data_IF_638607901694
#
_entry.id   IF_638607901694
#
_cell.length_a   1.000
_cell.length_b   1.000
_cell.length_c   1.000
_cell.angle_alpha   90.00
_cell.angle_beta   90.00
_cell.angle_gamma   90.00
#
_symmetry.space_group_name_H-M   'P 1'
#
loop_
_entity.id
_entity.type
_entity.pdbx_description
1 polymer ?
#
# COMPACT_ATOMS: atom_id res chain seq x y z
N UNK A 1 -4.12 20.29 8.66
CA UNK A 1 -3.43 19.62 7.82
C UNK A 1 -2.66 19.12 9.25
N UNK A 2 -1.80 18.40 9.28
CA UNK A 2 -0.88 17.92 10.12
C UNK A 2 0.45 18.24 9.48
N UNK A 3 1.78 18.94 9.71
CA UNK A 3 3.03 18.33 9.32
C UNK A 3 3.34 17.60 8.86
N UNK A 4 4.10 17.50 7.92
CA UNK A 4 4.61 16.33 7.47
C UNK A 4 5.56 15.45 7.87
N UNK A 5 5.84 14.18 8.42
CA UNK A 5 6.44 13.55 9.64
C UNK A 5 7.59 13.60 8.91
N UNK A 6 8.28 14.19 7.23
CA UNK A 6 9.44 13.76 6.84
C UNK A 6 9.59 14.22 5.59
N UNK A 7 10.68 14.50 5.37
CA UNK A 7 10.81 15.25 3.98
C UNK A 7 10.58 14.66 2.84
N UNK A 8 9.88 13.57 3.09
CA UNK A 8 9.25 12.61 1.86
C UNK A 8 8.04 13.10 1.63
N UNK A 9 7.35 12.75 2.80
CA UNK A 9 5.90 13.79 3.15
C UNK A 9 5.99 14.79 2.44
N UNK A 10 6.71 15.48 2.99
CA UNK A 10 6.69 17.05 2.79
C UNK A 10 6.83 17.59 1.40
N UNK A 11 7.53 17.09 0.81
CA UNK A 11 7.94 16.93 -1.09
C UNK A 11 6.47 16.48 -1.64
N UNK A 12 5.61 15.29 -1.50
CA UNK A 12 4.81 14.66 -1.79
C UNK A 12 3.71 16.06 -1.45
N UNK A 13 3.33 16.50 -0.55
CA UNK A 13 2.25 17.38 -0.09
C UNK A 13 2.87 18.37 -0.93
N UNK A 14 3.90 19.32 -1.47
CA UNK A 14 4.25 20.33 -2.04
C UNK A 14 3.74 20.01 -3.50
N UNK A 15 4.03 18.39 -4.04
CA UNK A 15 3.92 18.36 -5.47
C UNK A 15 2.47 18.27 -5.41
N UNK A 16 1.34 17.99 -4.63
CA UNK A 16 -0.17 17.95 -4.60
C UNK A 16 -0.54 19.30 -4.52
N UNK A 17 -0.12 20.41 -3.72
CA UNK A 17 -0.37 21.92 -3.48
C UNK A 17 -0.03 22.41 -5.07
N UNK A 18 1.55 22.30 -5.73
CA UNK A 18 1.40 22.75 -6.75
C UNK A 18 0.77 22.60 -8.11
N UNK A 19 0.04 21.47 -7.87
CA UNK A 19 -1.18 21.57 -9.39
C UNK A 19 -1.99 21.46 -9.04
N UNK A 20 -2.78 21.83 -7.47
CA UNK A 20 -4.13 22.20 -6.82
C UNK A 20 -4.61 23.31 -7.60
N UNK A 21 -3.58 24.62 -8.44
CA UNK A 21 -4.25 25.45 -9.26
C UNK A 21 -4.58 25.07 -10.85
N UNK A 22 -4.12 24.07 -11.03
CA UNK A 22 -4.43 23.88 -12.42
C UNK A 22 -5.67 23.39 -12.81
N UNK A 23 -6.83 23.46 -11.76
CA UNK A 23 -7.96 23.03 -11.99
C UNK A 23 -8.43 21.87 -12.95
N UNK A 24 -7.69 21.15 -13.60
CA UNK A 24 -7.70 20.28 -14.66
C UNK A 24 -6.75 19.23 -14.17
N UNK A 25 -6.74 18.83 -13.39
CA UNK A 25 -5.58 17.60 -12.74
C UNK A 25 -6.36 16.63 -12.24
N UNK A 26 -5.84 15.09 -11.95
CA UNK A 26 -6.04 14.38 -11.29
C UNK A 26 -4.87 14.15 -10.29
N UNK A 27 -5.05 13.75 -8.84
CA UNK A 27 -4.27 13.46 -7.65
C UNK A 27 -4.58 12.10 -7.36
N UNK A 28 -3.72 11.32 -7.93
CA UNK A 28 -4.26 9.70 -7.19
C UNK A 28 -3.00 9.06 -6.58
N UNK A 29 -3.63 9.04 -5.29
CA UNK A 29 -3.17 8.87 -4.09
C UNK A 29 -3.33 7.03 -4.16
N UNK A 30 -2.23 6.74 -4.11
CA UNK A 30 -1.87 5.27 -3.66
C UNK A 30 -0.96 5.04 -2.52
N UNK A 31 -1.16 3.84 -1.22
CA UNK A 31 -0.46 3.22 -0.46
C UNK A 31 0.00 1.88 -0.56
N UNK A 32 1.39 1.62 -0.04
CA UNK A 32 1.91 0.79 0.37
C UNK A 32 1.62 -0.33 -0.57
N UNK A 33 2.24 -0.44 -2.32
CA UNK A 33 1.88 -1.36 -3.56
C UNK A 33 2.00 -2.96 -2.83
N UNK A 34 1.53 -3.42 -3.62
CA UNK A 34 1.28 -5.06 -3.76
C UNK A 34 1.40 -5.42 -4.42
N UNK A 35 1.42 -6.54 -5.31
CA UNK A 35 0.95 -7.55 -6.47
C UNK A 35 1.09 -9.18 -5.83
N UNK A 36 1.21 -10.10 -7.03
CA UNK A 36 1.42 -11.20 -7.14
C UNK A 36 3.38 -11.61 -7.33
N UNK A 37 3.68 -10.54 -8.13
CA UNK A 37 5.00 -10.64 -8.68
C UNK A 37 6.01 -10.20 -7.39
N UNK A 38 7.03 -11.44 -7.28
CA UNK A 38 7.78 -10.46 -6.05
C UNK A 38 8.85 -10.24 -7.06
N UNK A 39 9.26 -8.93 -5.66
CA UNK A 39 9.94 -7.89 -6.11
C UNK A 39 10.15 -7.04 -4.93
N UNK A 40 11.19 -6.17 -5.13
CA UNK A 40 11.87 -5.16 -4.30
C UNK A 40 10.41 -4.13 -3.06
N UNK A 41 9.80 -3.37 -4.15
CA UNK A 41 9.15 -2.89 -4.60
C UNK A 41 7.96 -3.44 -3.69
N UNK A 42 7.18 -4.63 -3.63
CA UNK A 42 6.35 -5.27 -3.65
C UNK A 42 6.29 -5.54 -2.02
N UNK A 43 5.44 -4.64 -0.84
CA UNK A 43 4.73 -5.14 0.38
C UNK A 43 4.79 -6.36 0.49
N UNK A 44 4.02 -7.34 0.13
CA UNK A 44 4.51 -9.06 0.06
C UNK A 44 5.54 -9.55 0.28
N UNK A 45 6.65 -8.99 -0.29
CA UNK A 45 8.24 -9.40 -0.52
C UNK A 45 8.40 -8.99 0.33
N UNK A 46 8.33 -7.76 0.89
CA UNK A 46 9.36 -7.08 1.64
C UNK A 46 8.72 -7.42 3.39
N UNK A 47 7.52 -8.06 3.69
CA UNK A 47 7.37 -8.62 4.73
C UNK A 47 7.90 -9.69 4.65
N UNK A 48 8.14 -10.74 3.79
CA UNK A 48 8.80 -12.10 3.23
C UNK A 48 10.07 -12.26 3.68
N UNK A 49 10.41 -10.84 3.67
CA UNK A 49 12.57 -10.50 3.80
C UNK A 49 13.03 -10.05 4.63
N UNK A 50 11.60 -9.42 5.44
CA UNK A 50 12.24 -8.94 7.40
C UNK A 50 12.69 -9.89 8.19
N UNK A 51 13.53 -9.29 8.63
CA UNK A 51 14.01 -10.49 10.18
C UNK A 51 13.13 -9.98 11.07
N UNK A 52 12.50 -8.78 11.29
CA UNK A 52 11.62 -8.53 12.26
C UNK A 52 10.46 -7.79 11.40
N UNK A 53 9.04 -7.35 11.92
CA UNK A 53 8.35 -7.29 10.73
C UNK A 53 7.76 -6.35 12.04
N UNK A 54 6.67 -4.94 11.62
CA UNK A 54 6.30 -3.97 12.41
C UNK A 54 4.77 -3.92 12.17
N UNK A 55 4.10 -4.13 13.73
CA UNK A 55 2.71 -3.97 13.46
C UNK A 55 2.12 -2.89 13.58
N UNK A 56 1.27 -2.90 12.45
CA UNK A 56 0.72 -1.44 12.25
C UNK A 56 -0.88 -1.91 11.04
N UNK A 57 -1.55 -0.42 11.17
CA UNK A 57 -2.57 -0.66 10.26
C UNK A 57 -2.39 0.07 9.24
N UNK A 58 -2.68 -0.41 7.67
CA UNK A 58 -2.71 0.45 6.56
C UNK A 58 -3.43 0.06 5.44
N UNK A 59 -4.26 1.16 4.57
CA UNK A 59 -4.64 1.03 3.53
C UNK A 59 -3.56 0.18 2.23
N UNK A 60 -4.09 -0.80 1.60
CA UNK A 60 -3.15 -0.56 0.73
C UNK A 60 -3.44 -1.07 -0.82
N UNK A 61 -2.77 -0.77 -1.96
CA UNK A 61 -2.76 -0.73 -2.95
C UNK A 61 -2.36 -2.01 -3.94
N UNK A 62 -3.31 -2.82 -4.54
CA UNK A 62 -2.87 -3.51 -5.43
C UNK A 62 -2.62 -2.95 -6.77
N UNK A 63 -1.50 -3.18 -7.16
CA UNK A 63 -1.14 -2.64 -8.48
C UNK A 63 -1.98 -2.42 -9.83
N UNK A 64 -2.44 -3.77 -10.47
CA UNK A 64 -3.29 -3.54 -11.32
C UNK A 64 -4.99 -3.14 -11.39
N UNK A 65 -5.14 -3.27 -9.95
CA UNK A 65 -6.13 -2.61 -9.62
C UNK A 65 -6.54 -1.01 -9.39
N UNK A 66 -4.95 -0.52 -8.99
CA UNK A 66 -4.89 1.22 -8.98
C UNK A 66 -4.88 1.50 -10.61
N UNK A 67 -3.99 0.76 -11.41
CA UNK A 67 -3.66 1.24 -12.74
C UNK A 67 -5.01 1.26 -13.72
N UNK A 68 -6.03 0.37 -13.24
CA UNK A 68 -7.39 0.38 -14.03
C UNK A 68 -8.06 1.65 -13.06
N UNK A 69 -7.94 1.35 -11.69
CA UNK A 69 -8.98 2.94 -11.40
C UNK A 69 -8.63 4.19 -11.99
N UNK A 70 -7.53 4.08 -12.77
CA UNK A 70 -6.99 5.08 -12.80
C UNK A 70 -7.20 5.80 -14.24
N UNK A 71 -7.39 4.72 -15.07
CA UNK A 71 -7.59 4.76 -16.69
C UNK A 71 -9.63 4.53 -16.56
N UNK A 72 -10.26 4.24 -15.66
CA UNK A 72 -11.29 4.28 -15.41
C UNK A 72 -11.71 5.53 -15.04
N UNK A 73 -11.31 6.10 -14.25
CA UNK A 73 -11.20 7.78 -13.66
C UNK A 73 -11.05 8.56 -15.08
N UNK A 74 -10.28 8.22 -16.06
CA UNK A 74 -9.69 9.08 -16.80
C UNK A 74 -11.14 8.85 -17.82
N UNK A 75 -11.07 7.55 -18.00
CA UNK A 75 -12.34 7.52 -19.65
C UNK A 75 -13.57 7.42 -19.27
N UNK A 76 -13.98 7.44 -18.41
CA UNK A 76 -15.13 8.07 -17.43
C UNK A 76 -15.40 9.64 -17.14
N UNK A 77 -14.23 10.61 -17.38
CA UNK A 77 -14.07 11.50 -17.69
C UNK A 77 -14.76 12.26 -15.73
N UNK A 78 -14.30 11.10 -14.76
CA UNK A 78 -14.75 11.63 -13.69
C UNK A 78 -14.05 13.30 -13.19
N UNK A 79 -15.10 13.64 -12.45
CA UNK A 79 -14.78 15.43 -11.87
C UNK A 79 -13.35 15.17 -11.38
N UNK A 80 -12.23 16.11 -11.81
CA UNK A 80 -11.02 16.45 -11.88
C UNK A 80 -10.89 16.72 -10.00
N UNK A 81 -9.75 16.10 -9.84
CA UNK A 81 -9.16 16.72 -8.04
C UNK A 81 -8.72 15.28 -7.63
N UNK A 82 -8.39 14.97 -6.14
CA UNK A 82 -7.90 13.89 -5.41
C UNK A 82 -8.49 12.93 -5.32
N UNK A 83 -7.93 11.32 -5.43
CA UNK A 83 -8.57 10.43 -5.39
C UNK A 83 -7.60 9.64 -4.35
N UNK A 84 -7.91 9.11 -3.31
CA UNK A 84 -7.55 7.98 -2.61
C UNK A 84 -8.00 6.50 -3.49
N UNK A 85 -7.11 6.19 -4.04
CA UNK A 85 -6.97 4.74 -4.86
C UNK A 85 -6.56 3.69 -3.72
N UNK A 86 -6.85 3.19 -3.42
CA UNK A 86 -6.69 2.16 -2.22
C UNK A 86 -7.91 1.01 -2.77
N UNK A 87 -7.55 -0.49 -2.37
CA UNK A 87 -8.56 -1.47 -1.94
C UNK A 87 -9.17 -1.04 -0.54
N UNK A 88 -10.92 -1.43 -0.78
CA UNK A 88 -10.99 -0.65 -0.01
C UNK A 88 -11.33 -1.44 0.85
N UNK A 89 -11.37 -1.16 3.04
CA UNK A 89 -11.09 -1.80 3.85
C UNK A 89 -9.30 -1.18 3.97
N UNK A 90 -9.01 -1.96 5.14
CA UNK A 90 -7.54 -2.02 5.72
C UNK A 90 -7.09 -3.15 6.32
N UNK A 91 -5.46 -3.54 6.45
CA UNK A 91 -5.63 -4.56 7.48
C UNK A 91 -4.07 -4.67 8.22
N UNK A 92 -4.08 -4.94 8.89
CA UNK A 92 -2.87 -5.16 10.55
C UNK A 92 -1.84 -5.86 9.36
N UNK A 93 -0.41 -5.69 9.80
CA UNK A 93 0.71 -6.39 8.98
C UNK A 93 0.65 -8.29 9.76
N UNK A 94 -0.34 -8.18 10.81
CA UNK A 94 -0.45 -9.89 11.74
C UNK A 94 -1.42 -10.32 10.57
N UNK A 95 -2.26 -9.61 10.21
CA UNK A 95 -3.27 -10.27 9.47
C UNK A 95 -2.92 -10.38 8.03
N UNK A 96 -1.34 -9.82 7.53
CA UNK A 96 -0.67 -10.67 6.28
C UNK A 96 -0.02 -11.41 6.28
N UNK A 97 0.85 -11.25 7.60
CA UNK A 97 1.32 -12.46 7.65
C UNK A 97 1.01 -13.60 8.40
N UNK A 98 -0.61 -13.20 8.80
CA UNK A 98 -1.69 -15.13 8.76
C UNK A 98 -1.54 -15.31 7.31
N UNK A 99 -2.02 -14.54 6.65
CA UNK A 99 -2.62 -15.22 5.06
C UNK A 99 -0.85 -15.57 4.39
N UNK A 100 0.06 -14.65 4.08
CA UNK A 100 1.63 -15.25 3.79
C UNK A 100 1.80 -17.13 4.75
N UNK A 101 1.69 -16.92 5.73
CA UNK A 101 1.81 -18.24 6.53
C UNK A 101 0.83 -19.27 5.99
N UNK A 102 -0.60 -19.20 5.99
CA UNK A 102 -1.54 -19.57 5.44
C UNK A 102 -1.36 -20.15 3.93
N UNK A 103 -0.81 -19.68 3.36
CA UNK A 103 -0.79 -19.62 1.66
C UNK A 103 0.56 -20.02 1.07
N UNK A 104 1.41 -19.86 1.75
CA UNK A 104 2.76 -19.88 0.81
C UNK A 104 3.87 -20.61 1.68
N UNK A 105 3.36 -20.61 2.51
CA UNK A 105 4.00 -21.58 3.89
C UNK A 105 5.33 -21.58 3.39
N UNK A 106 5.82 -20.23 4.23
CA UNK A 106 7.41 -19.74 3.96
C UNK A 106 8.68 -20.47 4.55
N UNK A 107 8.09 -21.78 5.68
CA UNK A 107 9.37 -22.37 6.22
C UNK A 107 9.82 -21.77 7.02
N UNK A 108 9.50 -20.69 7.64
CA UNK A 108 9.89 -19.89 8.57
C UNK A 108 9.15 -19.29 9.47
N UNK A 109 9.21 -18.82 10.73
CA UNK A 109 8.17 -17.97 11.73
C UNK A 109 8.58 -16.19 11.51
N UNK A 110 7.31 -15.88 11.74
CA UNK A 110 8.01 -13.72 11.24
C UNK A 110 7.79 -13.89 12.83
N UNK A 111 8.19 -12.94 13.31
CA UNK A 111 9.35 -12.05 14.29
C UNK A 111 8.56 -10.86 14.33
N UNK A 112 8.13 -10.57 15.50
CA UNK A 112 7.24 -9.34 15.76
C UNK A 112 8.49 -8.45 16.34
N UNK A 113 8.41 -6.72 15.76
CA UNK A 113 8.70 -6.20 17.21
C UNK A 113 8.09 -6.20 18.31
N UNK A 114 8.93 -6.02 19.64
CA UNK A 114 7.99 -6.09 20.78
C UNK A 114 6.95 -4.84 21.24
N UNK A 115 7.67 -3.72 20.86
CA UNK A 115 6.83 -2.83 21.10
C UNK A 115 7.52 -1.74 20.02
N UNK A 116 6.51 -0.12 20.08
CA UNK A 116 6.78 0.47 19.20
C UNK A 116 8.27 1.70 20.00
N UNK A 117 8.50 1.58 21.13
CA UNK A 117 9.96 1.82 21.85
C UNK A 117 11.22 0.89 20.92
N UNK A 118 11.73 -0.15 21.03
CA UNK A 118 12.21 -0.98 20.78
C UNK A 118 12.74 -0.80 18.93
N UNK A 119 11.43 -1.00 18.04
CA UNK A 119 11.54 -0.57 16.72
C UNK A 119 11.65 0.84 16.31
N UNK A 120 11.48 2.05 17.09
CA UNK A 120 11.95 3.36 16.73
C UNK A 120 13.32 3.85 16.69
N UNK A 121 13.80 2.70 18.27
CA UNK A 121 14.90 2.97 18.66
C UNK A 121 16.18 2.17 17.68
N UNK A 122 15.29 0.94 16.91
CA UNK A 122 16.73 0.35 16.19
C UNK A 122 16.60 0.30 14.98
N UNK A 123 15.51 0.22 14.11
CA UNK A 123 14.97 0.28 12.81
C UNK A 123 14.40 1.58 11.98
N UNK A 124 13.70 2.36 12.86
CA UNK A 124 12.79 3.28 12.23
C UNK A 124 13.79 4.81 12.66
N UNK A 125 14.02 5.57 11.64
CA UNK A 125 14.67 6.65 11.98
C UNK A 125 13.40 8.05 11.91
N UNK A 126 12.67 7.72 11.16
CA UNK A 126 11.22 8.07 11.08
C UNK A 126 9.76 7.91 11.91
N UNK A 127 9.23 8.78 12.58
CA UNK A 127 7.70 7.76 12.84
C UNK A 127 7.29 7.54 11.91
N UNK A 128 6.21 6.13 11.96
CA UNK A 128 5.68 5.35 10.95
C UNK A 128 3.95 5.55 11.23
N UNK A 129 3.23 5.94 9.88
CA UNK A 129 1.84 6.50 10.05
C UNK A 129 0.83 4.93 9.83
N UNK A 130 0.16 4.96 10.89
CA UNK A 130 -0.95 3.78 10.93
C UNK A 130 -2.16 4.80 9.34
N UNK A 131 -2.30 4.48 8.51
CA UNK A 131 -2.92 5.24 7.66
C UNK A 131 -4.18 4.38 6.84
N UNK A 132 -5.29 4.91 7.32
CA UNK A 132 -6.64 4.37 6.41
C UNK A 132 -6.80 5.48 5.87
N UNK A 133 -7.07 4.92 3.95
CA UNK A 133 -7.31 5.67 2.97
C UNK A 133 -8.90 5.47 3.31
N UNK A 134 -9.66 6.70 3.28
CA UNK A 134 -11.34 7.25 2.42
C UNK A 134 -11.16 6.78 1.09
N UNK A 135 -12.33 6.04 0.36
CA UNK A 135 -12.12 5.46 -1.14
C UNK A 135 -13.78 5.82 -1.46
N UNK A 136 -14.30 6.64 -0.46
CA UNK A 136 -15.63 7.00 -1.06
C UNK A 136 -16.17 7.94 -2.33
N UNK A 137 -15.09 8.62 -2.55
CA UNK A 137 -14.73 9.74 -3.20
C UNK A 137 -14.81 8.63 -4.41
N UNK A 138 -14.52 8.14 -4.44
CA UNK A 138 -13.77 6.98 -5.86
C UNK A 138 -14.37 6.01 -6.14
N UNK A 139 -15.38 5.82 -5.05
CA UNK A 139 -16.55 4.79 -5.19
C UNK A 139 -17.85 5.78 -5.98
N UNK A 140 -17.99 6.85 -5.72
CA UNK A 140 -19.10 7.73 -5.63
C UNK A 140 -18.48 8.41 -7.49
N UNK A 141 -17.33 8.36 -8.06
CA UNK A 141 -16.96 8.55 -9.35
C UNK A 141 -17.49 7.21 -10.22
N UNK A 142 -17.89 6.42 -9.45
CA UNK A 142 -18.17 4.55 -10.22
C UNK A 142 -17.37 3.74 -10.22
N UNK A 143 -15.76 3.62 -9.69
CA UNK A 143 -14.96 2.87 -9.92
C UNK A 143 -15.17 2.53 -8.05
N UNK A 144 -15.22 1.20 -8.76
CA UNK A 144 -15.42 -0.35 -7.26
C UNK A 144 -13.83 -0.93 -7.81
N UNK A 145 -13.40 -1.06 -6.30
CA UNK A 145 -12.35 -1.88 -6.29
C UNK A 145 -12.98 -3.14 -5.27
N UNK A 146 -11.97 -4.51 -5.58
CA UNK A 146 -12.57 -5.10 -4.63
C UNK A 146 -11.73 -5.13 -3.39
N UNK A 147 -12.53 -5.92 -1.80
CA UNK A 147 -12.13 -5.70 -0.90
C UNK A 147 -10.27 -5.81 -1.03
N UNK A 148 -9.36 -5.11 -0.01
CA UNK A 148 -8.12 -5.28 0.28
C UNK A 148 -7.69 -7.06 0.97
N UNK A 149 -8.39 -7.44 1.28
CA UNK A 149 -8.12 -8.85 1.97
C UNK A 149 -8.33 -9.72 0.59
N UNK A 150 -9.30 -9.74 -0.21
CA UNK A 150 -9.56 -10.44 -1.55
C UNK A 150 -8.44 -10.32 -2.23
N UNK A 151 -7.96 -8.87 -2.84
CA UNK A 151 -6.69 -8.35 -3.46
C UNK A 151 -5.57 -9.45 -2.82
N UNK A 152 -5.29 -9.28 -1.50
CA UNK A 152 -3.68 -10.22 -1.24
C UNK A 152 -4.33 -11.28 -1.25
N UNK A 153 -5.30 -12.04 -1.19
CA UNK A 153 -5.40 -13.60 -0.82
C UNK A 153 -5.22 -14.03 -2.11
N UNK A 154 -5.74 -13.13 -3.33
CA UNK A 154 -5.35 -13.57 -4.59
C UNK A 154 -4.20 -13.52 -5.33
N UNK A 155 -3.43 -12.61 -4.84
CA UNK A 155 -2.23 -11.71 -4.83
C UNK A 155 -1.09 -13.19 -4.60
N UNK A 156 -1.69 -13.55 -3.14
CA UNK A 156 -0.76 -14.71 -2.88
C UNK A 156 -0.92 -16.12 -3.70
N UNK A 157 -2.10 -16.54 -3.81
CA UNK A 157 -2.70 -17.64 -4.73
C UNK A 157 -1.74 -17.74 -5.89
N UNK A 158 -1.77 -16.72 -6.43
CA UNK A 158 -0.91 -16.17 -7.69
C UNK A 158 0.56 -15.96 -7.49
N UNK A 159 1.07 -16.33 -6.64
CA UNK A 159 2.57 -15.91 -6.00
C UNK A 159 3.35 -16.21 -7.39
N UNK A 160 4.24 -15.24 -7.78
CA UNK A 160 5.47 -15.52 -8.89
C UNK A 160 6.48 -15.32 -7.75
N UNK A 161 6.88 -15.95 -7.56
CA UNK A 161 9.00 -15.72 -6.96
C UNK A 161 9.97 -15.16 -8.24
N UNK A 162 10.72 -14.55 -7.42
CA UNK A 162 11.77 -13.50 -8.52
C UNK A 162 12.71 -15.30 -8.83
N UNK A 163 13.11 -14.84 -10.17
CA UNK A 163 14.24 -15.96 -10.39
C UNK A 163 15.14 -16.05 -9.95
N UNK A 164 16.40 -16.82 -9.73
CA UNK A 164 16.95 -16.72 -8.81
C UNK A 164 18.02 -15.86 -9.48
N UNK A 165 18.60 -14.98 -8.64
CA UNK A 165 19.85 -14.47 -9.90
C UNK A 165 21.18 -15.13 -10.35
N UNK A 166 21.54 -14.82 -11.65
CA UNK A 166 22.41 -15.86 -12.11
C UNK A 166 23.67 -15.25 -11.60
N UNK A 167 24.23 -16.06 -10.75
CA UNK A 167 25.58 -16.30 -10.04
C UNK A 167 26.37 -15.74 -10.96
#
# INVERSE_FOLDING_TARGET
RHPPCSFYSGSKALGEEAIQGLGRSYVWRLRIPFDQHDGPRNYLSKIQRYSKVYQNANSLSHRGDFVRACLDLWASRAPFGTYNVTNPGFVTTGQVVERIEAILKPGRPFVFWANDEEFYRTAAKTPRSNCVLDTRKLREAGVVLRPVEEAIEESLKQWQAEPPKPS
#
